data_IF_285181408214
#
_entry.id   IF_285181408214
#
_cell.length_a   1.000
_cell.length_b   1.000
_cell.length_c   1.000
_cell.angle_alpha   90.00
_cell.angle_beta   90.00
_cell.angle_gamma   90.00
#
_symmetry.space_group_name_H-M   'P 1'
#
loop_
_entity.id
_entity.type
_entity.pdbx_description
1 polymer ?
#
# COMPACT_ATOMS: atom_id res chain seq x y z
N UNK A 1 -23.71 33.16 -36.74
CA UNK A 1 -22.50 32.07 -36.89
C UNK A 1 -21.88 31.87 -35.94
N UNK A 2 -22.04 29.98 -35.68
CA UNK A 2 -21.23 29.58 -34.68
C UNK A 2 -20.37 28.71 -35.10
N UNK A 3 -19.33 29.27 -34.37
CA UNK A 3 -17.94 28.46 -34.89
C UNK A 3 -17.61 27.19 -33.52
N UNK A 4 -17.64 26.46 -34.18
CA UNK A 4 -17.21 25.13 -33.25
C UNK A 4 -15.70 24.62 -33.08
N UNK A 5 -15.28 24.47 -31.69
CA UNK A 5 -14.10 24.24 -31.31
C UNK A 5 -14.30 22.29 -31.19
N UNK A 6 -13.09 21.60 -32.02
CA UNK A 6 -13.59 20.11 -32.68
C UNK A 6 -12.64 20.08 -31.49
N UNK A 7 -12.97 18.78 -30.50
CA UNK A 7 -12.23 17.83 -29.69
C UNK A 7 -10.92 17.16 -30.06
N UNK A 8 -10.32 17.33 -30.28
CA UNK A 8 -9.29 16.33 -30.71
C UNK A 8 -9.45 15.31 -29.77
N UNK A 9 -9.24 14.09 -30.87
CA UNK A 9 -8.87 12.74 -30.38
C UNK A 9 -7.63 12.42 -29.71
N UNK A 10 -7.33 12.21 -28.46
CA UNK A 10 -5.85 11.77 -27.68
C UNK A 10 -6.27 10.03 -27.88
N UNK A 11 -5.66 9.47 -28.82
CA UNK A 11 -5.85 7.49 -29.13
C UNK A 11 -5.07 7.21 -28.12
N UNK A 12 -5.50 6.35 -27.11
CA UNK A 12 -4.74 5.22 -25.89
C UNK A 12 -3.99 4.28 -26.27
N UNK A 13 -3.22 4.20 -26.63
CA UNK A 13 -2.25 2.60 -26.73
C UNK A 13 -2.83 1.66 -26.19
N UNK A 14 -3.42 0.76 -26.78
CA UNK A 14 -3.92 -0.16 -26.16
C UNK A 14 -2.37 -1.69 -26.07
N UNK A 15 -2.06 -1.55 -24.42
CA UNK A 15 -1.07 -2.29 -23.86
C UNK A 15 -1.31 -3.76 -24.30
N UNK A 16 -1.08 -4.65 -25.17
CA UNK A 16 -0.99 -5.94 -25.15
C UNK A 16 -0.34 -6.40 -24.35
N UNK A 17 0.00 -7.60 -23.98
CA UNK A 17 0.27 -9.06 -23.37
C UNK A 17 0.20 -9.34 -21.75
N UNK A 18 -0.85 -10.26 -21.91
CA UNK A 18 -0.53 -12.14 -21.80
C UNK A 18 0.20 -12.47 -20.41
N UNK A 19 -0.73 -12.89 -19.50
CA UNK A 19 -0.87 -13.49 -18.61
C UNK A 19 0.18 -15.01 -18.40
N UNK A 20 0.94 -15.12 -17.95
CA UNK A 20 2.17 -16.84 -18.32
C UNK A 20 1.43 -17.65 -16.65
N UNK A 21 0.07 -18.14 -16.32
CA UNK A 21 -0.33 -19.41 -15.91
C UNK A 21 0.47 -20.28 -14.60
N UNK A 22 1.88 -19.79 -13.76
CA UNK A 22 1.95 -21.03 -13.04
C UNK A 22 0.79 -21.51 -11.54
N UNK A 23 -0.12 -20.20 -11.66
CA UNK A 23 -0.98 -20.66 -10.44
C UNK A 23 -2.54 -20.45 -11.37
N UNK A 24 -3.93 -21.25 -11.10
CA UNK A 24 -4.65 -20.73 -11.63
C UNK A 24 -5.60 -19.72 -10.69
N UNK A 25 -5.53 -18.63 -11.08
CA UNK A 25 -6.67 -17.47 -10.78
C UNK A 25 -7.44 -17.64 -11.89
N UNK A 26 -9.26 -18.04 -11.23
CA UNK A 26 -9.91 -18.45 -12.33
C UNK A 26 -10.36 -17.33 -13.09
N UNK A 27 -10.23 -17.13 -13.93
CA UNK A 27 -10.77 -16.33 -15.17
C UNK A 27 -11.86 -15.07 -15.13
N UNK A 28 -10.95 -13.88 -14.35
CA UNK A 28 -11.90 -12.79 -14.35
C UNK A 28 -12.01 -11.95 -15.33
N UNK A 29 -13.28 -12.10 -16.16
CA UNK A 29 -13.64 -11.39 -17.60
C UNK A 29 -13.54 -9.96 -16.86
N UNK A 30 -13.21 -8.66 -17.43
CA UNK A 30 -13.34 -7.46 -16.93
C UNK A 30 -14.56 -7.21 -17.25
N UNK A 31 -15.94 -6.99 -16.48
CA UNK A 31 -17.14 -6.07 -17.53
C UNK A 31 -17.66 -5.74 -15.95
N UNK A 32 -18.16 -4.60 -15.41
CA UNK A 32 -18.84 -3.96 -15.03
C UNK A 32 -18.46 -3.52 -13.69
N UNK A 33 -17.29 -4.26 -13.27
CA UNK A 33 -16.69 -4.07 -11.84
C UNK A 33 -15.88 -2.66 -12.04
N UNK A 34 -14.89 -2.41 -12.93
CA UNK A 34 -14.17 -1.51 -13.01
C UNK A 34 -14.92 -0.37 -13.12
N UNK A 35 -16.26 0.22 -14.51
CA UNK A 35 -16.44 1.23 -14.21
C UNK A 35 -17.47 1.84 -12.65
N UNK A 36 -18.25 1.05 -12.44
CA UNK A 36 -18.94 1.59 -11.07
C UNK A 36 -17.62 1.92 -9.97
N UNK A 37 -16.60 1.41 -9.49
CA UNK A 37 -15.54 1.74 -8.66
C UNK A 37 -14.80 3.08 -9.14
N UNK A 38 -14.73 3.61 -10.17
CA UNK A 38 -14.34 4.79 -10.48
C UNK A 38 -15.24 6.02 -10.72
N UNK A 39 -16.51 5.50 -11.04
CA UNK A 39 -17.84 6.57 -10.55
C UNK A 39 -18.08 6.50 -8.85
N UNK A 40 -17.44 5.95 -8.04
CA UNK A 40 -17.70 5.63 -6.63
C UNK A 40 -16.92 6.59 -6.25
N UNK A 41 -15.65 6.22 -6.79
CA UNK A 41 -14.67 7.06 -5.89
C UNK A 41 -14.41 8.84 -6.23
N UNK A 42 -15.20 9.09 -7.19
CA UNK A 42 -15.61 10.38 -7.43
C UNK A 42 -16.32 11.19 -6.50
N UNK A 43 -17.39 10.01 -6.82
CA UNK A 43 -18.39 10.35 -5.58
C UNK A 43 -17.90 10.59 -4.18
N UNK A 44 -17.19 10.22 -3.60
CA UNK A 44 -16.59 9.84 -2.32
C UNK A 44 -16.05 11.10 -1.77
N UNK A 45 -15.32 12.13 -2.81
CA UNK A 45 -15.17 13.18 -2.44
C UNK A 45 -16.36 14.31 -2.73
N UNK A 46 -17.11 14.01 -3.16
CA UNK A 46 -17.93 15.38 -3.65
C UNK A 46 -18.88 15.35 -2.95
N UNK A 47 -19.94 14.14 -2.58
CA UNK A 47 -21.24 14.30 -2.30
C UNK A 47 -21.99 14.19 -0.81
N UNK A 48 -21.83 14.72 -0.29
CA UNK A 48 -23.00 14.72 1.12
C UNK A 48 -23.98 13.93 1.35
N UNK A 49 -24.03 12.74 1.92
CA UNK A 49 -24.59 11.97 3.04
C UNK A 49 -24.44 10.94 3.20
N UNK A 50 -24.12 10.40 4.23
CA UNK A 50 -23.49 8.85 4.73
C UNK A 50 -24.13 8.51 4.56
N UNK A 51 -25.69 8.28 4.26
CA UNK A 51 -26.43 7.15 4.46
C UNK A 51 -26.43 6.18 2.60
N UNK A 52 -27.00 6.78 1.91
CA UNK A 52 -26.68 6.62 0.34
C UNK A 52 -25.19 6.03 0.23
N UNK A 53 -24.27 6.52 0.48
CA UNK A 53 -22.89 6.09 0.25
C UNK A 53 -22.92 4.81 0.82
N UNK A 54 -22.99 4.57 2.44
CA UNK A 54 -23.10 3.19 2.66
C UNK A 54 -24.17 1.78 1.84
N UNK A 55 -25.17 2.07 1.27
CA UNK A 55 -25.89 1.68 0.86
C UNK A 55 -24.92 1.04 -0.85
N UNK A 56 -24.48 2.00 -1.20
CA UNK A 56 -24.01 1.87 -3.05
C UNK A 56 -23.04 0.78 -2.53
N UNK A 57 -22.01 1.28 -1.48
CA UNK A 57 -20.63 0.79 -1.02
C UNK A 57 -21.10 -0.81 -0.84
N UNK A 58 -22.31 -1.32 0.00
CA UNK A 58 -22.36 -2.76 -0.18
C UNK A 58 -22.63 -3.29 -1.02
N UNK A 59 -23.94 -2.43 -1.53
CA UNK A 59 -23.74 -3.31 -3.23
C UNK A 59 -22.69 -3.68 -4.17
N UNK A 60 -22.17 -2.69 -4.10
CA UNK A 60 -20.38 -3.38 -4.62
C UNK A 60 -19.64 -3.87 -4.20
N UNK A 61 -20.03 -3.96 -2.97
CA UNK A 61 -18.78 -4.98 -1.86
C UNK A 61 -19.54 -6.60 -1.92
N UNK A 62 -20.92 -6.65 -2.36
CA UNK A 62 -21.67 -8.09 -2.10
C UNK A 62 -21.25 -8.46 -3.71
N UNK A 63 -21.23 -7.49 -4.68
CA UNK A 63 -21.60 -7.71 -6.48
C UNK A 63 -20.06 -8.43 -6.37
N UNK A 64 -18.83 -7.60 -5.70
CA UNK A 64 -17.40 -8.10 -5.69
C UNK A 64 -17.04 -9.15 -5.54
N UNK A 65 -17.69 -9.52 -3.78
CA UNK A 65 -17.24 -10.70 -2.93
C UNK A 65 -18.20 -12.02 -3.77
N UNK A 66 -19.06 -11.67 -4.45
CA UNK A 66 -20.20 -12.82 -5.15
C UNK A 66 -19.30 -13.18 -6.84
N UNK A 67 -18.36 -12.18 -7.15
CA UNK A 67 -17.63 -12.34 -8.52
C UNK A 67 -16.36 -12.94 -8.06
N UNK A 68 -15.80 -12.51 -6.96
CA UNK A 68 -14.51 -13.58 -6.70
C UNK A 68 -14.49 -14.92 -5.70
N UNK A 69 -15.73 -14.88 -5.57
CA UNK A 69 -15.86 -16.02 -4.53
C UNK A 69 -17.39 -17.08 -4.77
N UNK A 70 -17.06 -18.05 -5.67
CA UNK A 70 -18.51 -18.62 -6.15
C UNK A 70 -19.23 -19.35 -4.72
N UNK A 71 -18.67 -19.19 -3.53
CA UNK A 71 -19.30 -20.12 -2.52
C UNK A 71 -19.94 -18.99 -1.89
N UNK A 72 -20.46 -17.46 -2.23
CA UNK A 72 -20.61 -16.67 -1.72
C UNK A 72 -21.73 -16.15 -2.65
N UNK A 73 -22.21 -16.68 -4.02
CA UNK A 73 -22.93 -16.49 -5.03
C UNK A 73 -24.04 -16.22 -4.67
N UNK A 74 -24.79 -17.19 -4.05
CA UNK A 74 -26.23 -17.35 -3.48
C UNK A 74 -26.50 -16.32 -1.95
N UNK A 75 -25.64 -15.68 -1.45
CA UNK A 75 -25.86 -15.45 -0.08
C UNK A 75 -26.90 -13.88 -0.26
N UNK A 76 -27.82 -13.91 0.39
CA UNK A 76 -28.47 -11.78 0.21
C UNK A 76 -27.94 -11.38 0.81
N UNK A 77 -28.28 -9.77 0.51
CA UNK A 77 -27.49 -8.66 0.84
C UNK A 77 -26.95 -8.18 2.51
N UNK A 78 -28.34 -9.36 3.82
CA UNK A 78 -27.74 -8.81 4.57
C UNK A 78 -27.14 -9.83 5.13
N UNK A 79 -26.35 -10.64 4.49
CA UNK A 79 -25.12 -11.60 5.30
C UNK A 79 -24.30 -10.41 4.80
N UNK A 80 -24.19 -9.71 4.54
CA UNK A 80 -22.78 -8.81 4.09
C UNK A 80 -22.57 -7.15 5.32
N UNK A 81 -21.82 -7.32 5.48
CA UNK A 81 -21.83 -6.15 6.59
C UNK A 81 -20.13 -5.41 6.04
N UNK A 82 -20.53 -4.03 5.88
CA UNK A 82 -18.95 -3.62 5.44
C UNK A 82 -18.86 -2.35 6.43
N UNK A 83 -17.47 -1.68 7.17
CA UNK A 83 -17.08 -0.68 7.89
C UNK A 83 -16.33 -0.58 7.00
N UNK A 84 -15.88 1.09 7.52
CA UNK A 84 -14.34 1.86 7.32
C UNK A 84 -13.02 1.26 8.37
N UNK A 85 -12.35 0.50 8.24
CA UNK A 85 -11.09 0.49 9.22
C UNK A 85 -9.98 1.87 8.77
N UNK A 86 -9.71 2.32 10.32
CA UNK A 86 -9.16 3.47 10.29
C UNK A 86 -7.75 2.84 10.09
N UNK A 87 -6.52 3.77 9.16
CA UNK A 87 -5.26 3.82 9.33
C UNK A 87 -4.54 3.62 8.18
N UNK A 88 -5.44 3.90 6.97
CA UNK A 88 -4.18 4.51 5.85
C UNK A 88 -4.86 6.11 5.27
N UNK A 89 -3.67 6.88 5.72
CA UNK A 89 -3.72 7.98 4.48
C UNK A 89 -3.94 7.76 3.08
N UNK A 90 -3.38 6.95 2.32
CA UNK A 90 -3.34 6.88 1.05
C UNK A 90 -4.50 5.86 0.51
N UNK A 91 -5.06 5.20 0.98
CA UNK A 91 -5.46 4.12 0.95
C UNK A 91 -7.62 4.45 1.38
N UNK A 92 -8.30 3.61 0.68
CA UNK A 92 -9.74 3.43 1.27
C UNK A 92 -8.97 1.74 1.72
N UNK A 93 -9.44 1.58 2.97
CA UNK A 93 -9.38 -0.18 3.80
C UNK A 93 -11.55 0.10 4.22
N UNK A 94 -11.62 -1.02 3.61
CA UNK A 94 -12.75 -1.97 4.77
C UNK A 94 -12.60 -3.26 4.95
N UNK A 95 -13.50 -3.31 5.89
CA UNK A 95 -13.64 -4.67 6.62
C UNK A 95 -14.69 -4.96 6.17
N UNK A 96 -15.37 -5.96 5.45
CA UNK A 96 -16.24 -6.82 4.65
C UNK A 96 -16.51 -8.13 5.95
N UNK A 97 -17.51 -8.17 6.66
CA UNK A 97 -17.85 -9.25 7.17
C UNK A 97 -19.14 -10.06 6.78
N UNK A 98 -19.02 -10.89 6.24
CA UNK A 98 -19.40 -12.39 5.54
C UNK A 98 -20.38 -13.39 6.59
N UNK A 99 -21.31 -13.52 6.73
CA UNK A 99 -22.23 -14.26 7.48
C UNK A 99 -22.25 -16.02 6.63
N UNK A 100 -21.76 -16.53 6.67
CA UNK A 100 -22.21 -17.85 6.06
C UNK A 100 -23.49 -18.78 6.33
N UNK A 101 -23.81 -19.60 5.41
CA UNK A 101 -24.92 -20.37 5.74
C UNK A 101 -25.13 -21.13 6.97
N UNK A 102 -23.97 -21.65 7.15
CA UNK A 102 -23.38 -22.94 8.36
C UNK A 102 -23.38 -21.75 9.58
N UNK A 103 -23.64 -20.07 9.45
CA UNK A 103 -23.69 -19.20 11.29
C UNK A 103 -22.06 -18.70 11.29
N UNK A 104 -21.26 -19.05 10.35
CA UNK A 104 -19.93 -18.90 10.31
C UNK A 104 -19.54 -17.56 10.20
N UNK A 105 -18.88 -16.51 10.95
CA UNK A 105 -18.45 -15.32 10.38
C UNK A 105 -17.15 -15.05 9.66
N UNK A 106 -16.95 -14.55 8.43
CA UNK A 106 -16.10 -14.61 7.17
C UNK A 106 -15.39 -13.02 7.44
N UNK A 107 -14.15 -13.01 7.43
CA UNK A 107 -13.59 -11.06 7.54
C UNK A 107 -12.68 -11.27 6.58
N UNK A 108 -12.79 -10.51 5.58
CA UNK A 108 -12.05 -9.77 4.26
C UNK A 108 -11.70 -8.29 4.82
N UNK A 109 -10.79 -7.84 3.79
CA UNK A 109 -10.69 -6.48 3.75
C UNK A 109 -10.09 -6.41 2.48
N UNK A 110 -10.89 -5.08 2.22
CA UNK A 110 -11.13 -4.57 0.72
C UNK A 110 -10.41 -3.17 0.66
N UNK A 111 -8.57 -3.41 -0.06
CA UNK A 111 -7.69 -1.96 -0.13
C UNK A 111 -8.35 -1.65 -1.74
N UNK A 112 -8.64 0.00 -1.48
CA UNK A 112 -8.95 0.55 -3.42
C UNK A 112 -7.80 1.71 -2.83
N UNK A 113 -6.92 1.69 -3.60
CA UNK A 113 -6.01 2.71 -3.60
C UNK A 113 -6.72 3.86 -4.16
N UNK A 114 -5.94 5.54 -3.28
CA UNK A 114 -6.38 6.80 -3.65
C UNK A 114 -5.75 7.01 -4.83
N UNK A 115 -6.11 8.57 -5.25
CA UNK A 115 -6.05 8.79 -6.41
C UNK A 115 -4.66 9.34 -6.39
N UNK A 116 -3.79 9.36 -7.07
CA UNK A 116 -2.64 10.67 -7.32
C UNK A 116 -1.97 9.98 -6.49
N UNK A 117 -1.50 8.53 -5.82
CA UNK A 117 -0.54 7.69 -4.88
C UNK A 117 0.53 7.68 -6.22
N UNK A 118 0.01 7.59 -7.58
CA UNK A 118 1.51 7.37 -8.25
C UNK A 118 2.26 8.12 -8.46
N UNK A 119 2.57 9.22 -7.57
CA UNK A 119 3.56 10.38 -7.56
C UNK A 119 4.18 9.81 -6.83
N UNK A 120 4.07 8.83 -5.20
CA UNK A 120 5.18 8.54 -4.65
C UNK A 120 5.48 7.37 -4.70
N UNK A 121 4.31 5.85 -5.04
CA UNK A 121 4.34 4.91 -4.86
C UNK A 121 4.36 4.15 -6.34
N UNK A 122 4.89 3.34 -6.68
CA UNK A 122 5.06 2.47 -7.80
C UNK A 122 4.35 1.07 -7.61
N UNK A 123 3.38 1.43 -8.53
CA UNK A 123 1.74 0.48 -7.89
C UNK A 123 1.90 -0.35 -8.50
N UNK A 124 2.86 -1.07 -9.84
CA UNK A 124 3.37 -1.93 -10.22
C UNK A 124 4.32 -3.28 -9.61
N UNK A 125 5.21 -2.34 -9.36
CA UNK A 125 6.27 -3.18 -8.18
C UNK A 125 5.57 -3.58 -6.55
N UNK A 126 4.61 -2.58 -6.30
CA UNK A 126 4.00 -3.20 -5.14
C UNK A 126 2.94 -4.39 -5.76
N UNK A 127 2.57 -4.58 -6.65
CA UNK A 127 1.36 -5.63 -6.99
C UNK A 127 2.08 -6.79 -8.17
N UNK A 128 3.35 -6.44 -8.12
CA UNK A 128 4.13 -7.96 -8.29
C UNK A 128 4.60 -8.72 -6.91
N UNK A 129 5.09 -7.61 -6.52
CA UNK A 129 5.61 -7.98 -4.80
C UNK A 129 4.53 -8.57 -3.97
N UNK A 130 3.74 -7.69 -3.74
CA UNK A 130 2.35 -8.51 -2.88
C UNK A 130 2.25 -9.45 -2.97
N UNK A 131 1.99 -10.71 -4.58
CA UNK A 131 1.67 -12.32 -4.60
C UNK A 131 2.73 -12.49 -3.76
N UNK A 132 3.94 -12.62 -3.86
CA UNK A 132 4.90 -13.25 -3.42
C UNK A 132 5.08 -13.00 -2.03
N UNK A 133 5.10 -12.11 -1.09
CA UNK A 133 5.04 -11.42 -0.15
C UNK A 133 3.79 -12.47 0.52
N UNK A 134 2.69 -12.31 0.15
CA UNK A 134 1.70 -13.15 0.58
C UNK A 134 1.79 -14.63 0.51
N UNK A 135 2.72 -15.25 -0.28
CA UNK A 135 3.10 -16.59 -0.08
C UNK A 135 3.78 -16.71 0.57
N UNK A 136 4.61 -16.24 0.94
CA UNK A 136 5.77 -15.94 1.95
C UNK A 136 5.39 -16.02 3.39
N UNK A 137 4.22 -15.91 3.74
CA UNK A 137 3.18 -15.30 4.77
C UNK A 137 3.59 -13.83 5.44
N UNK A 138 3.62 -12.94 4.93
CA UNK A 138 3.48 -11.61 4.84
C UNK A 138 2.61 -10.99 4.59
N UNK A 139 1.74 -10.27 5.67
CA UNK A 139 0.92 -9.26 5.46
C UNK A 139 -0.31 -9.94 5.25
N UNK A 140 -1.38 -9.47 4.52
CA UNK A 140 -2.94 -10.24 4.83
C UNK A 140 -2.46 -11.41 3.49
N UNK A 141 -3.31 -12.28 3.45
CA UNK A 141 -3.45 -13.55 2.31
C UNK A 141 -4.37 -12.82 1.09
N UNK A 142 -3.26 -12.54 0.14
CA UNK A 142 -4.30 -12.58 -1.09
C UNK A 142 -5.42 -13.20 -1.78
N UNK A 143 -6.52 -12.50 -1.57
CA UNK A 143 -7.40 -13.62 -2.04
C UNK A 143 -7.96 -13.05 -3.57
N UNK A 144 -7.90 -11.43 -4.27
CA UNK A 144 -7.78 -11.17 -5.40
C UNK A 144 -7.50 -9.66 -5.87
N UNK A 145 -6.97 -9.52 -6.97
CA UNK A 145 -6.89 -8.46 -7.70
C UNK A 145 -7.84 -7.83 -8.47
N UNK A 146 -7.96 -6.56 -8.71
CA UNK A 146 -8.99 -5.64 -9.57
C UNK A 146 -8.43 -4.68 -9.83
N UNK A 147 -8.96 -3.77 -11.11
CA UNK A 147 -8.61 -2.71 -11.45
C UNK A 147 -8.19 -1.94 -10.51
N UNK A 148 -8.32 -1.41 -9.47
CA UNK A 148 -7.85 0.11 -8.97
C UNK A 148 -7.93 -0.88 -7.63
N UNK A 149 -7.68 -1.52 -6.66
CA UNK A 149 -7.37 -2.27 -5.60
C UNK A 149 -7.35 -4.07 -5.20
N UNK A 150 -7.60 -4.18 -4.17
CA UNK A 150 -7.33 -5.64 -4.02
C UNK A 150 -7.90 -6.19 -2.33
N UNK A 151 -8.56 -8.03 -2.76
CA UNK A 151 -8.84 -8.38 -1.54
C UNK A 151 -8.17 -9.03 -0.95
N UNK A 152 -8.23 -9.20 0.19
CA UNK A 152 -7.69 -9.51 1.08
C UNK A 152 -8.17 -10.58 2.00
N UNK A 153 -7.62 -11.31 3.17
CA UNK A 153 -7.80 -12.20 4.45
C UNK A 153 -7.65 -10.60 5.50
N UNK A 154 -8.72 -10.71 6.46
CA UNK A 154 -8.70 -9.96 7.36
C UNK A 154 -7.38 -10.24 8.63
N UNK A 155 -6.81 -9.60 9.01
CA UNK A 155 -5.87 -9.74 10.30
C UNK A 155 -6.87 -9.24 11.05
N UNK A 156 -6.65 -10.40 12.42
CA UNK A 156 -7.13 -10.57 13.90
C UNK A 156 -5.86 -9.74 14.64
N UNK A 157 -5.83 -8.65 14.66
CA UNK A 157 -4.02 -8.18 15.63
C UNK A 157 -4.38 -7.00 15.76
N UNK A 158 -3.71 -6.20 16.91
CA UNK A 158 -3.41 -4.96 17.41
C UNK A 158 -2.28 -4.39 16.28
N UNK A 159 -2.29 -2.97 15.98
CA UNK A 159 -0.96 -2.36 15.25
C UNK A 159 -0.30 -2.20 16.96
N UNK A 160 1.26 -2.01 16.23
CA UNK A 160 1.95 -1.50 17.68
C UNK A 160 1.93 0.01 17.68
N UNK A 161 2.45 -0.05 19.05
CA UNK A 161 3.04 1.46 19.21
C UNK A 161 4.08 1.94 19.42
N UNK A 162 4.88 3.10 18.61
CA UNK A 162 6.43 3.06 19.83
C UNK A 162 6.84 2.33 20.75
N UNK A 163 6.34 2.28 21.94
CA UNK A 163 6.73 1.51 22.94
C UNK A 163 6.74 0.19 22.44
N UNK A 164 6.23 -0.49 21.90
CA UNK A 164 6.05 -1.72 21.74
C UNK A 164 7.28 -2.13 21.24
N UNK A 165 8.36 -1.19 20.28
CA UNK A 165 9.87 -1.26 19.89
C UNK A 165 10.55 -1.57 20.79
N UNK A 166 10.41 -1.05 21.99
CA UNK A 166 11.51 -0.96 23.21
C UNK A 166 11.36 -2.52 23.86
N UNK A 167 10.33 -3.12 23.44
CA UNK A 167 10.44 -4.43 24.48
C UNK A 167 11.01 -5.36 23.77
N UNK A 168 12.35 -5.80 24.42
CA UNK A 168 13.33 -6.86 23.95
C UNK A 168 12.73 -8.46 23.31
N UNK A 169 11.63 -8.84 23.55
CA UNK A 169 11.08 -9.48 23.51
C UNK A 169 10.65 -9.39 21.88
N UNK A 170 9.58 -8.44 22.13
CA UNK A 170 8.72 -7.92 20.23
C UNK A 170 9.92 -7.65 19.55
N UNK A 171 11.01 -6.75 20.18
CA UNK A 171 12.45 -6.24 19.23
C UNK A 171 12.91 -7.40 18.58
N UNK A 172 13.52 -8.56 19.13
CA UNK A 172 14.14 -9.85 19.12
C UNK A 172 12.83 -10.65 17.39
N UNK A 173 11.73 -10.55 18.16
CA UNK A 173 11.05 -11.11 17.17
C UNK A 173 10.50 -10.20 16.26
N UNK A 174 10.59 -8.95 15.73
CA UNK A 174 10.73 -7.98 14.85
C UNK A 174 11.83 -8.53 13.82
N UNK A 175 12.86 -8.82 14.27
CA UNK A 175 14.37 -8.92 13.42
C UNK A 175 14.81 -10.34 13.07
N UNK A 176 13.83 -11.41 13.76
CA UNK A 176 13.35 -12.71 12.77
C UNK A 176 12.65 -12.37 11.75
N UNK A 177 11.55 -11.66 11.62
CA UNK A 177 10.67 -11.49 10.95
C UNK A 177 11.17 -10.56 9.43
N UNK A 178 11.92 -9.24 9.69
CA UNK A 178 12.61 -8.59 9.07
C UNK A 178 13.81 -9.52 8.19
N UNK A 179 14.51 -10.22 8.99
CA UNK A 179 15.67 -11.69 8.45
C UNK A 179 14.80 -12.53 7.47
N UNK A 180 13.72 -12.65 7.78
CA UNK A 180 12.84 -13.95 7.01
C UNK A 180 12.81 -12.85 5.63
N UNK A 181 11.78 -11.95 6.09
CA UNK A 181 11.07 -10.55 4.86
C UNK A 181 12.73 -10.57 3.99
N UNK A 182 13.67 -9.97 4.23
CA UNK A 182 15.05 -9.63 3.40
C UNK A 182 15.33 -11.23 2.33
N UNK A 183 14.80 -12.17 2.48
CA UNK A 183 15.18 -13.91 2.22
C UNK A 183 13.91 -13.63 1.46
N UNK A 184 13.24 -12.89 1.13
CA UNK A 184 12.11 -13.00 -0.14
C UNK A 184 12.36 -12.70 -1.61
N UNK A 185 12.64 -13.73 -2.51
CA UNK A 185 13.15 -13.56 -4.11
C UNK A 185 11.87 -12.50 -4.71
N UNK A 186 11.59 -11.67 -5.40
CA UNK A 186 11.02 -11.15 -5.91
C UNK A 186 11.50 -11.14 -7.18
N UNK A 187 10.93 -11.69 -8.60
CA UNK A 187 11.69 -11.56 -9.93
C UNK A 187 11.42 -9.94 -10.20
N UNK A 188 12.90 -10.24 -11.05
CA UNK A 188 13.00 -8.25 -11.94
C UNK A 188 14.29 -8.16 -11.56
N UNK A 189 14.80 -6.76 -12.33
CA UNK A 189 15.81 -6.33 -11.41
C UNK A 189 15.99 -6.39 -9.69
N UNK A 190 17.28 -6.45 -9.31
CA UNK A 190 18.04 -6.31 -8.22
C UNK A 190 18.34 -4.96 -8.09
N UNK A 191 18.29 -4.84 -8.84
CA UNK A 191 19.17 -3.21 -8.92
C UNK A 191 18.26 -1.56 -7.22
N UNK A 192 19.23 -1.86 -6.54
CA UNK A 192 18.97 -0.87 -5.39
C UNK A 192 18.14 0.11 -5.66
N UNK A 193 17.08 0.59 -5.39
CA UNK A 193 15.92 1.45 -5.57
C UNK A 193 16.30 2.64 -4.68
N UNK A 194 16.57 2.58 -3.58
CA UNK A 194 16.69 3.70 -2.74
C UNK A 194 17.14 4.93 -3.39
N UNK A 195 18.17 4.84 -3.93
CA UNK A 195 18.69 6.28 -4.59
C UNK A 195 18.10 6.49 -5.44
N UNK A 196 17.42 5.75 -6.45
CA UNK A 196 16.65 6.39 -7.68
C UNK A 196 15.12 6.60 -6.93
N UNK A 197 14.61 6.26 -6.14
CA UNK A 197 13.46 7.14 -5.25
C UNK A 197 13.74 8.16 -4.45
N UNK A 198 15.14 8.13 -3.88
CA UNK A 198 15.41 9.60 -3.31
C UNK A 198 15.97 10.71 -4.62
N UNK A 199 16.33 10.54 -5.18
CA UNK A 199 15.92 11.60 -6.25
C UNK A 199 15.25 11.99 -6.98
N UNK A 200 14.28 10.76 -7.50
CA UNK A 200 13.33 11.41 -8.04
C UNK A 200 12.08 12.23 -6.85
N UNK A 201 12.34 11.49 -5.83
CA UNK A 201 11.36 12.75 -4.82
C UNK A 201 12.13 14.16 -4.49
N UNK A 202 13.51 14.22 -4.65
CA UNK A 202 14.58 15.41 -4.48
C UNK A 202 13.98 16.52 -5.66
N UNK A 203 14.22 15.73 -6.99
CA UNK A 203 13.78 16.40 -8.05
C UNK A 203 12.28 16.99 -7.57
N UNK A 204 11.73 15.99 -7.54
CA UNK A 204 9.82 16.86 -7.04
C UNK A 204 9.72 18.20 -6.25
N UNK A 205 10.27 17.58 -5.00
CA UNK A 205 9.84 18.51 -4.33
C UNK A 205 11.00 19.75 -4.72
N UNK A 206 11.67 19.79 -5.08
CA UNK A 206 12.75 21.00 -5.54
C UNK A 206 11.82 21.93 -6.52
N UNK A 207 10.71 21.64 -6.83
CA UNK A 207 9.92 22.58 -8.31
C UNK A 207 8.74 22.43 -7.35
N UNK A 208 8.80 22.10 -6.43
CA UNK A 208 7.03 22.51 -5.84
C UNK A 208 6.76 24.06 -5.75
N UNK A 209 5.66 24.08 -5.63
CA UNK A 209 5.26 25.87 -5.26
C UNK A 209 4.03 25.91 -4.63
N UNK A 210 3.70 26.49 -3.32
CA UNK A 210 2.44 26.74 -2.90
C UNK A 210 1.60 27.95 -3.04
N UNK A 211 0.32 27.86 -3.06
CA UNK A 211 -0.53 29.24 -3.09
C UNK A 211 -0.54 29.75 -1.74
N UNK A 212 -0.21 29.00 -0.63
CA UNK A 212 -0.26 29.59 1.00
C UNK A 212 1.18 30.32 1.16
N UNK A 213 1.05 31.21 1.30
CA UNK A 213 1.95 32.23 1.29
C UNK A 213 2.71 32.04 2.71
N UNK A 214 2.76 31.43 3.90
CA UNK A 214 3.27 30.47 4.76
C UNK A 214 3.63 29.73 3.93
N UNK A 215 3.57 28.84 3.70
CA UNK A 215 4.19 27.55 3.26
C UNK A 215 5.59 27.61 2.51
N UNK A 216 4.56 28.49 1.33
CA UNK A 216 5.91 29.29 0.52
C UNK A 216 7.29 29.76 1.00
N UNK A 217 7.11 30.77 2.08
CA UNK A 217 7.83 31.06 2.83
C UNK A 217 8.88 30.51 3.43
N UNK A 218 8.06 28.89 4.00
CA UNK A 218 9.07 27.82 4.59
C UNK A 218 9.41 26.95 3.06
N UNK A 219 9.45 27.02 2.44
CA UNK A 219 9.87 26.02 1.00
C UNK A 219 11.27 26.72 0.37
N UNK A 220 10.72 28.29 0.47
CA UNK A 220 12.19 29.01 0.00
C UNK A 220 13.12 29.27 0.79
N UNK A 221 12.76 29.17 2.09
CA UNK A 221 13.60 29.07 2.96
C UNK A 221 14.95 27.53 3.00
N UNK A 222 14.31 26.91 2.38
CA UNK A 222 14.94 25.01 2.26
C UNK A 222 16.36 25.43 0.97
N UNK A 223 17.57 25.23 1.40
CA UNK A 223 18.52 25.04 0.26
C UNK A 223 18.78 23.95 -0.30
N UNK A 224 17.84 23.98 -1.83
CA UNK A 224 17.88 22.22 -2.43
C UNK A 224 19.28 22.21 -3.18
N UNK A 225 20.14 23.35 -2.79
CA UNK A 225 21.92 22.73 -3.66
C UNK A 225 22.39 22.51 -2.15
N UNK A 226 22.16 22.60 -1.18
CA UNK A 226 22.92 22.04 0.17
C UNK A 226 22.12 20.50 0.15
N UNK A 227 20.91 20.58 -0.06
CA UNK A 227 20.30 19.13 0.44
C UNK A 227 20.80 18.32 -0.73
N UNK A 228 20.95 18.85 -2.42
CA UNK A 228 21.48 17.99 -3.21
C UNK A 228 22.88 17.55 -2.85
N UNK A 229 23.89 18.28 -2.55
CA UNK A 229 25.23 18.34 -2.70
C UNK A 229 25.41 17.00 -1.29
N UNK A 230 24.28 17.14 -0.14
CA UNK A 230 24.70 16.12 0.90
C UNK A 230 23.75 14.83 0.50
N UNK A 231 23.00 14.87 -0.46
CA UNK A 231 22.75 13.80 -1.14
C UNK A 231 23.65 12.78 -1.70
N UNK A 232 24.44 13.49 -2.66
CA UNK A 232 25.57 12.95 -3.45
C UNK A 232 26.85 12.41 -2.11
N UNK A 233 27.32 13.25 -1.38
CA UNK A 233 28.33 12.80 -0.61
C UNK A 233 27.78 11.46 0.24
N UNK A 234 26.20 11.25 0.69
CA UNK A 234 26.06 10.17 1.06
C UNK A 234 25.64 9.07 0.46
N UNK A 235 25.36 9.07 -1.20
CA UNK A 235 25.17 7.78 -1.79
C UNK A 235 26.97 7.39 -2.15
N UNK A 236 27.85 8.43 -2.33
CA UNK A 236 29.48 8.21 -2.53
C UNK A 236 30.01 7.65 -1.40
N UNK A 237 29.31 7.88 -0.06
CA UNK A 237 30.06 7.08 1.83
C UNK A 237 29.60 5.95 1.24
N UNK A 238 28.11 5.73 1.70
CA UNK A 238 27.52 4.50 2.05
C UNK A 238 28.02 3.91 0.47
N UNK A 239 28.36 4.09 -0.67
CA UNK A 239 27.90 3.09 -1.96
C UNK A 239 30.01 2.39 -1.24
N UNK A 240 30.48 2.90 -0.49
CA UNK A 240 32.16 2.19 -0.08
C UNK A 240 31.70 1.03 0.82
N UNK A 241 30.43 0.61 1.35
CA UNK A 241 30.04 -0.32 2.23
C UNK A 241 29.72 -1.26 1.35
N UNK A 242 30.01 -2.01 0.59
CA UNK A 242 29.91 -3.09 -0.20
C UNK A 242 28.43 -3.43 0.23
N UNK A 243 27.17 -3.27 0.67
CA UNK A 243 26.13 -3.25 1.59
C UNK A 243 25.29 -4.15 1.36
N UNK A 244 25.02 -5.48 1.27
CA UNK A 244 24.04 -6.67 0.98
C UNK A 244 22.86 -5.74 0.04
N UNK A 245 22.24 -5.86 -0.68
CA UNK A 245 21.36 -5.54 -1.43
C UNK A 245 20.40 -6.88 -1.08
N UNK A 246 18.86 -6.89 -0.52
CA UNK A 246 17.86 -7.68 -0.24
C UNK A 246 16.78 -7.00 -0.74
N UNK A 247 15.89 -7.68 -0.54
CA UNK A 247 14.39 -7.15 -1.05
C UNK A 247 13.63 -6.53 0.86
N UNK A 248 13.73 -5.66 0.80
CA UNK A 248 13.30 -4.71 1.97
C UNK A 248 12.40 -3.76 1.68
N UNK A 249 11.46 -3.91 3.37
CA UNK A 249 10.46 -2.84 3.41
C UNK A 249 10.51 -1.59 2.88
N UNK A 250 11.79 -1.03 3.59
CA UNK A 250 11.91 0.34 3.57
C UNK A 250 11.12 1.62 4.45
N UNK A 251 10.03 0.98 5.17
CA UNK A 251 9.05 1.43 6.01
C UNK A 251 8.47 1.18 7.45
N UNK A 252 9.31 0.24 7.65
CA UNK A 252 9.27 -0.99 8.83
C UNK A 252 8.42 0.14 10.41
N UNK A 253 7.83 1.29 10.21
CA UNK A 253 7.31 1.96 11.54
C UNK A 253 6.30 0.83 12.22
N UNK A 254 6.25 1.66 13.01
CA UNK A 254 5.39 0.93 14.06
C UNK A 254 3.44 0.59 13.95
N UNK A 255 3.23 1.91 12.86
CA UNK A 255 1.90 1.34 12.40
C UNK A 255 1.86 -0.05 11.44
N UNK A 256 3.27 -0.49 10.78
CA UNK A 256 3.28 -1.43 9.48
C UNK A 256 3.48 -2.40 10.65
N UNK A 257 3.90 -2.89 11.58
CA UNK A 257 3.72 -3.85 12.77
C UNK A 257 2.37 -4.13 13.33
N UNK A 258 2.08 -5.27 12.95
CA UNK A 258 0.42 -5.86 14.25
C UNK A 258 1.34 -7.04 14.76
N UNK A 259 0.76 -7.55 15.91
CA UNK A 259 0.76 -8.48 16.79
C UNK A 259 -0.63 -9.20 17.10
N UNK A 260 -0.95 -10.37 16.03
CA UNK A 260 -1.66 -11.13 17.42
C UNK A 260 -1.66 -12.00 18.74
N UNK A 261 -2.05 -11.56 19.69
CA UNK A 261 -1.47 -11.67 20.81
C UNK A 261 -2.12 -13.50 21.16
N UNK A 262 -3.09 -13.80 20.70
CA UNK A 262 -3.79 -14.94 20.97
C UNK A 262 -2.85 -16.08 20.26
N UNK A 263 -2.28 -15.84 18.86
CA UNK A 263 -1.57 -16.57 18.30
C UNK A 263 0.17 -16.64 18.76
N UNK A 264 0.25 -15.65 19.02
CA UNK A 264 1.63 -14.83 19.41
C UNK A 264 2.50 -14.70 17.92
N UNK A 265 1.48 -14.13 17.30
CA UNK A 265 2.14 -14.07 15.50
C UNK A 265 2.26 -12.82 15.19
N UNK A 266 3.30 -12.03 14.69
CA UNK A 266 3.66 -11.06 14.10
C UNK A 266 3.54 -10.84 12.60
N UNK A 267 2.53 -9.57 12.58
CA UNK A 267 2.79 -9.17 10.68
C UNK A 267 3.05 -8.31 10.47
N UNK A 268 4.17 -8.14 9.46
CA UNK A 268 4.92 -6.71 8.67
C UNK A 268 3.56 -6.66 7.59
N UNK A 269 3.24 -5.56 7.53
CA UNK A 269 1.83 -4.59 6.91
C UNK A 269 2.44 -3.95 5.92
N UNK A 270 1.76 -3.39 4.77
CA UNK A 270 2.23 -2.15 4.22
C UNK A 270 3.37 -1.99 3.71
N UNK A 271 3.34 -2.97 2.33
CA UNK A 271 4.99 -2.62 1.32
C UNK A 271 4.77 -1.86 0.35
N UNK A 272 4.18 -0.56 0.44
CA UNK A 272 4.20 0.25 -0.73
C UNK A 272 5.34 0.82 -1.44
N UNK A 273 6.52 0.79 -0.21
CA UNK A 273 7.97 1.11 -0.51
C UNK A 273 8.30 -0.28 -0.81
N UNK A 274 8.14 -0.99 -0.47
CA UNK A 274 9.32 -2.08 -0.73
C UNK A 274 9.70 -2.75 -1.82
N UNK A 275 10.71 -3.07 -1.94
CA UNK A 275 11.74 -2.81 -3.47
C UNK A 275 13.29 -3.59 -3.05
N UNK A 276 13.69 -3.99 -3.98
CA UNK A 276 15.71 -4.03 -3.97
C UNK A 276 16.35 -3.00 -2.88
N UNK A 277 16.59 -3.22 -1.95
CA UNK A 277 17.43 -1.68 -1.51
C UNK A 277 18.58 -2.62 -0.50
N UNK A 278 19.15 -1.67 0.22
CA UNK A 278 20.62 -2.13 1.01
C UNK A 278 20.02 -2.11 2.44
N UNK A 279 19.97 -3.16 2.67
CA UNK A 279 19.87 -3.88 3.65
C UNK A 279 20.47 -3.02 5.31
N UNK A 280 21.11 -2.59 5.34
CA UNK A 280 21.74 -1.38 6.13
C UNK A 280 20.85 -0.41 6.00
N UNK A 281 20.07 0.28 5.19
CA UNK A 281 18.91 1.59 5.35
C UNK A 281 17.71 0.83 5.78
N UNK A 282 17.11 -0.38 5.49
CA UNK A 282 16.06 -1.12 6.17
C UNK A 282 15.74 -1.22 7.59
N UNK A 283 17.29 -1.61 8.13
CA UNK A 283 17.20 -1.77 9.31
C UNK A 283 17.54 -0.28 10.41
N UNK A 284 18.41 0.07 9.39
CA UNK A 284 18.52 1.78 10.05
C UNK A 284 17.15 2.79 10.06
N UNK A 285 15.95 2.60 9.33
CA UNK A 285 15.01 3.07 9.18
C UNK A 285 14.51 2.38 10.67
N UNK A 286 14.30 1.00 10.57
CA UNK A 286 13.33 0.76 11.14
C UNK A 286 13.89 0.82 12.58
N UNK A 287 15.09 1.59 13.12
CA UNK A 287 15.99 2.49 14.04
C UNK A 287 15.46 3.55 14.49
N UNK A 288 15.20 4.43 13.39
CA UNK A 288 15.13 5.69 13.37
C UNK A 288 12.95 5.80 14.05
N UNK A 289 12.34 4.99 13.70
CA UNK A 289 11.07 4.52 14.12
C UNK A 289 10.75 4.24 15.49
N UNK A 290 11.90 4.41 16.05
CA UNK A 290 11.95 3.88 17.95
C UNK A 290 11.50 5.60 18.14
N UNK A 291 11.42 6.87 17.87
CA UNK A 291 11.48 8.15 17.92
C UNK A 291 9.95 8.07 17.94
N UNK A 292 9.41 7.58 17.30
CA UNK A 292 7.63 7.98 16.69
C UNK A 292 7.35 9.02 15.89
N UNK A 293 6.34 9.51 15.94
CA UNK A 293 6.10 10.83 15.00
C UNK A 293 6.76 12.11 15.48
N UNK A 294 6.70 12.00 16.69
CA UNK A 294 7.39 13.01 17.42
C UNK A 294 8.08 13.06 17.56
N UNK A 295 9.69 12.72 17.04
CA UNK A 295 10.77 12.40 16.40
C UNK A 295 11.48 12.38 18.16
N UNK A 296 11.09 12.09 18.99
CA UNK A 296 12.16 11.80 20.03
C UNK A 296 13.04 10.96 20.22
N UNK A 297 14.28 11.56 20.04
CA UNK A 297 15.78 10.32 20.19
C UNK A 297 16.47 10.72 21.14
N UNK A 298 15.62 10.93 22.37
CA UNK A 298 16.21 11.29 23.89
C UNK A 298 16.26 9.33 24.07
N UNK A 299 15.34 8.59 24.06
CA UNK A 299 14.24 7.59 24.43
C UNK A 299 15.66 6.23 24.07
#
# INVERSE_FOLDING_TARGET
>A
MAVSVEARNIQIPYSSLTVDHTLPIPEMKPSLVYALFQFCFFFLLMYSTRFELILIMKRIMKKLCKDLFTKWSNLDESHFFAERVSGGITNLLLKVSVKEQNGNMVHITVRLYGPNTEYVINRERELQAIHYLSAAGFGAKLLGVFGNGMVQSFIHARTFEPLDFRKPKLAAEIAKQLHRFHQVEIPGSKEPQLWVDTFKFFERASTLTFDDHEKQARYDAISFEEVHTELIKLKELTGRLDAPVVFAHNDLLSGNVMLNEDEEKLYIIDFEYASYSYRGFDIGNHFNEYAGYDCDYTL
#
